data_IF_325889938033
#
_entry.id   IF_325889938033
#
_cell.length_a   1.000
_cell.length_b   1.000
_cell.length_c   1.000
_cell.angle_alpha   90.00
_cell.angle_beta   90.00
_cell.angle_gamma   90.00
#
_symmetry.space_group_name_H-M   'P 1'
#
loop_
_entity.id
_entity.type
_entity.pdbx_description
1 polymer ?
#
# COMPACT_ATOMS: atom_id res chain seq x y z
N UNK A 1 -5.76 14.01 -9.64
CA UNK A 1 -4.71 12.73 -9.53
C UNK A 1 -5.62 11.93 -9.17
N UNK A 2 -6.44 12.35 -7.99
CA UNK A 2 -7.19 10.97 -7.37
C UNK A 2 -8.37 10.76 -8.49
N UNK A 3 -9.30 11.94 -9.19
CA UNK A 3 -10.36 11.29 -10.49
C UNK A 3 -9.60 10.40 -10.92
N UNK A 4 -8.29 10.93 -11.90
CA UNK A 4 -8.07 9.92 -13.14
C UNK A 4 -7.61 8.56 -12.93
N UNK A 5 -6.84 8.21 -11.29
CA UNK A 5 -6.50 6.95 -10.46
C UNK A 5 -7.92 6.43 -10.60
N UNK A 6 -8.74 6.97 -9.31
CA UNK A 6 -9.42 5.94 -9.06
C UNK A 6 -10.63 5.85 -10.09
N UNK A 7 -11.46 6.70 -10.57
CA UNK A 7 -12.39 6.74 -11.58
C UNK A 7 -12.25 6.60 -12.60
N UNK A 8 -11.37 7.09 -13.50
CA UNK A 8 -11.23 6.88 -15.02
C UNK A 8 -10.17 5.52 -15.05
N UNK A 9 -9.28 5.27 -13.95
CA UNK A 9 -8.34 4.45 -14.23
C UNK A 9 -8.96 2.92 -13.36
N UNK A 10 -9.89 3.16 -12.66
CA UNK A 10 -10.07 2.21 -11.52
C UNK A 10 -9.26 1.91 -10.33
N UNK A 11 -7.81 2.25 -10.87
CA UNK A 11 -6.97 1.86 -9.38
C UNK A 11 -7.27 2.21 -7.71
N UNK A 12 -7.05 0.96 -6.91
CA UNK A 12 -6.90 1.47 -5.53
C UNK A 12 -5.60 2.61 -5.17
N UNK A 13 -5.84 3.14 -4.19
CA UNK A 13 -4.46 3.60 -3.41
C UNK A 13 -4.56 3.33 -1.84
N UNK A 14 -3.32 3.08 -1.59
CA UNK A 14 -2.41 3.80 -0.48
C UNK A 14 -2.65 4.91 0.06
N UNK A 15 -2.93 5.78 1.57
CA UNK A 15 -2.55 6.73 1.64
C UNK A 15 -2.10 7.06 3.25
N UNK A 16 -1.42 7.63 3.45
CA UNK A 16 -0.60 7.50 5.14
C UNK A 16 -0.11 6.22 5.54
N UNK A 17 0.83 5.69 4.87
CA UNK A 17 1.64 4.46 5.37
C UNK A 17 3.23 5.20 6.10
N UNK A 18 3.38 4.68 6.69
CA UNK A 18 4.79 4.66 7.52
C UNK A 18 5.75 3.64 6.83
N UNK A 19 6.70 4.52 6.20
CA UNK A 19 7.35 3.96 5.00
C UNK A 19 9.19 3.69 5.42
N UNK A 20 9.23 4.34 6.94
CA UNK A 20 10.91 4.61 7.31
C UNK A 20 11.27 3.11 7.43
N UNK A 21 10.76 2.22 8.04
CA UNK A 21 11.69 0.96 8.47
C UNK A 21 11.85 0.18 7.40
N UNK A 22 10.84 0.25 6.43
CA UNK A 22 10.80 -0.28 4.96
C UNK A 22 11.95 -0.08 4.12
N UNK A 23 11.82 1.41 4.18
CA UNK A 23 13.35 1.97 3.71
C UNK A 23 14.46 1.69 3.94
N UNK A 24 14.70 1.76 5.20
CA UNK A 24 16.12 1.75 5.62
C UNK A 24 16.66 0.33 5.56
N UNK A 25 15.56 -0.93 5.75
CA UNK A 25 15.72 -2.16 5.04
C UNK A 25 16.06 -2.59 3.82
N UNK A 26 15.23 -2.11 2.73
CA UNK A 26 15.69 -1.95 1.40
C UNK A 26 16.93 -1.32 0.98
N UNK A 27 17.35 -0.31 1.66
CA UNK A 27 18.98 0.14 1.61
C UNK A 27 19.79 -0.43 2.29
N UNK A 28 19.59 -1.10 2.98
CA UNK A 28 20.75 -1.62 3.82
C UNK A 28 20.98 -3.51 2.93
N UNK A 29 19.63 -3.61 2.36
CA UNK A 29 19.67 -4.92 1.70
C UNK A 29 20.49 -4.54 -0.08
N UNK A 30 20.24 -3.30 -0.29
CA UNK A 30 20.50 -2.80 -2.03
C UNK A 30 19.45 -3.14 -2.31
N UNK A 31 17.90 -3.43 -2.24
CA UNK A 31 16.75 -4.10 -3.18
C UNK A 31 15.19 -3.52 -2.71
N UNK A 32 14.93 -3.14 -3.50
CA UNK A 32 13.58 -2.18 -3.41
C UNK A 32 12.38 -2.82 -4.13
N UNK A 33 12.61 -4.26 -4.05
CA UNK A 33 11.81 -4.92 -4.49
C UNK A 33 11.18 -6.12 -3.46
N UNK A 34 9.71 -6.25 -3.13
CA UNK A 34 9.82 -6.98 -2.10
C UNK A 34 8.21 -7.60 -2.12
N UNK A 35 7.44 -8.75 -1.54
CA UNK A 35 6.51 -8.93 -1.43
C UNK A 35 5.69 -7.74 -0.79
N UNK A 36 4.24 -7.41 -0.95
CA UNK A 36 3.85 -6.71 -0.29
C UNK A 36 2.36 -7.14 -0.06
N UNK A 37 2.20 -7.62 1.49
CA UNK A 37 0.99 -7.94 1.68
C UNK A 37 -0.19 -7.13 2.22
N UNK A 38 -1.02 -6.65 1.23
CA UNK A 38 -2.26 -6.12 1.64
C UNK A 38 -3.96 -6.40 1.72
N UNK A 39 -3.82 -6.71 3.25
CA UNK A 39 -5.60 -7.54 3.55
C UNK A 39 -6.11 -6.49 4.45
N UNK A 40 -7.16 -5.69 3.12
CA UNK A 40 -8.03 -5.05 3.87
C UNK A 40 -8.93 -5.63 4.79
N UNK A 41 -9.90 -5.14 5.52
CA UNK A 41 -10.90 -5.44 6.38
C UNK A 41 -11.94 -5.67 5.42
N UNK A 42 -12.70 -6.81 5.38
CA UNK A 42 -14.10 -6.55 4.33
C UNK A 42 -14.96 -5.84 5.28
N UNK A 43 -15.91 -4.68 4.75
CA UNK A 43 -17.06 -4.06 5.00
C UNK A 43 -17.77 -3.43 3.54
N UNK A 44 -18.73 -4.16 3.93
CA UNK A 44 -19.54 -3.89 2.76
C UNK A 44 -20.04 -2.32 2.70
N UNK A 45 -20.41 -2.35 1.31
CA UNK A 45 -20.08 -0.70 0.87
C UNK A 45 -19.39 0.61 1.22
N UNK A 46 -17.89 0.15 1.93
CA UNK A 46 -16.99 1.31 2.57
C UNK A 46 -16.09 1.46 0.79
N UNK A 47 -15.99 2.71 1.00
CA UNK A 47 -15.17 3.62 0.25
C UNK A 47 -13.51 3.01 0.49
N UNK A 48 -13.62 2.59 1.66
CA UNK A 48 -11.58 2.14 2.05
C UNK A 48 -11.67 1.44 2.95
N UNK A 49 -10.93 0.44 3.35
CA UNK A 49 -10.51 0.12 4.64
C UNK A 49 -9.05 0.04 5.56
N UNK A 50 -9.08 0.26 6.63
CA UNK A 50 -8.02 0.58 7.49
C UNK A 50 -7.35 -0.39 7.17
N UNK A 51 -5.83 -0.68 6.79
CA UNK A 51 -5.29 -2.16 7.45
C UNK A 51 -3.71 -1.85 7.65
N UNK A 52 -2.79 -2.76 8.18
CA UNK A 52 -1.56 -3.15 8.32
C UNK A 52 -0.94 -3.47 6.88
N UNK A 53 -0.24 -3.21 5.78
CA UNK A 53 0.51 -3.43 4.97
C UNK A 53 1.62 -3.81 5.22
N UNK A 54 2.39 -5.30 4.86
CA UNK A 54 3.51 -5.75 4.84
C UNK A 54 4.65 -6.29 4.22
N UNK A 55 5.84 -5.59 4.18
CA UNK A 55 6.76 -6.06 3.29
C UNK A 55 7.56 -7.04 3.33
N UNK A 56 7.91 -8.07 2.53
CA UNK A 56 8.38 -8.90 2.90
C UNK A 56 9.63 -9.14 1.45
N UNK A 57 10.40 -9.27 2.67
CA UNK A 57 12.07 -9.41 1.28
C UNK A 57 12.54 -10.93 1.63
#
# INVERSE_FOLDING_TARGET
MHELTIVALGMRLFDNLDLEAVAEEAERQNRWEFLLTASPIPVDGGAGSPMNPIATF
#
